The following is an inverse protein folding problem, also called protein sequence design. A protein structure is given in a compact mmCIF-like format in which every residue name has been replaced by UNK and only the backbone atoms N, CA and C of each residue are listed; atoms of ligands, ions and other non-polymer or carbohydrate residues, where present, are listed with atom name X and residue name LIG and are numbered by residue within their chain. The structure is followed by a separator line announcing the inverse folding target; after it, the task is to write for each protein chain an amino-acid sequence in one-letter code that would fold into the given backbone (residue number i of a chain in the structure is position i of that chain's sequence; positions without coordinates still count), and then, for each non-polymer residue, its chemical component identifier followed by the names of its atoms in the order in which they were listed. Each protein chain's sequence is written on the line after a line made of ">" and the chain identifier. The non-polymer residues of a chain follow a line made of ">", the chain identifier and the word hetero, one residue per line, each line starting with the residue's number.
data_IF_149460124085
#
_entry.id   IF_149460124085
#
_cell.length_a   1.000
_cell.length_b   1.000
_cell.length_c   1.000
_cell.angle_alpha   90.00
_cell.angle_beta   90.00
_cell.angle_gamma   90.00
#
_symmetry.space_group_name_H-M   'P 1'
#
loop_
_entity.id
_entity.type
_entity.pdbx_description
1 polymer ?
#
# COMPACT_ATOMS: atom_id res chain seq x y z
N UNK A 1 -18.32 -23.10 22.51
CA UNK A 1 -19.17 -22.17 22.13
C UNK A 1 -18.20 -20.60 21.73
N UNK A 2 -18.76 -20.33 20.46
CA UNK A 2 -18.45 -18.94 19.77
C UNK A 2 -19.26 -18.30 19.68
N UNK A 3 -18.69 -17.05 20.56
CA UNK A 3 -19.65 -15.76 20.35
C UNK A 3 -19.47 -14.94 19.05
N UNK A 4 -20.26 -14.47 18.30
CA UNK A 4 -19.99 -13.33 16.87
C UNK A 4 -20.01 -11.88 18.03
N UNK A 5 -19.10 -11.27 18.12
CA UNK A 5 -18.69 -10.21 19.15
C UNK A 5 -19.38 -8.72 17.74
N UNK A 6 -19.71 -8.24 18.43
CA UNK A 6 -19.80 -6.77 18.37
C UNK A 6 -18.42 -6.22 17.16
N UNK A 7 -18.28 -6.24 15.81
CA UNK A 7 -16.93 -5.81 15.40
C UNK A 7 -16.98 -3.94 15.28
N UNK A 8 -15.46 -4.03 15.27
CA UNK A 8 -15.24 -2.14 15.21
C UNK A 8 -15.22 -1.99 13.86
N UNK A 9 -15.89 -1.15 13.42
CA UNK A 9 -15.77 -0.66 12.36
C UNK A 9 -15.01 1.07 11.07
N UNK A 10 -14.58 1.26 12.52
CA UNK A 10 -13.91 2.14 12.39
C UNK A 10 -12.83 2.55 13.62
N UNK A 11 -11.69 2.85 14.10
CA UNK A 11 -10.59 2.85 14.76
C UNK A 11 -11.10 4.23 16.05
N UNK A 12 -12.01 4.30 15.67
CA UNK A 12 -12.87 5.52 16.97
C UNK A 12 -14.18 5.19 17.24
N UNK A 13 -14.70 3.86 16.46
CA UNK A 13 -16.08 3.30 16.95
C UNK A 13 -15.87 2.27 18.64
N UNK A 14 -16.61 3.34 19.18
CA UNK A 14 -16.84 2.74 20.62
C UNK A 14 -18.08 1.85 20.88
N UNK A 15 -18.81 1.96 20.45
CA UNK A 15 -20.46 1.45 19.97
C UNK A 15 -21.52 2.11 18.46
N UNK A 16 -22.34 0.45 18.37
CA UNK A 16 -23.15 0.62 17.20
C UNK A 16 -24.69 0.73 17.23
N UNK A 17 -25.38 0.47 16.32
CA UNK A 17 -26.34 0.34 16.01
C UNK A 17 -26.34 -1.20 14.72
N UNK A 18 -27.49 -2.08 16.18
CA UNK A 18 -27.41 -3.12 14.60
C UNK A 18 -28.73 -3.17 14.02
N UNK A 19 -28.69 -2.60 12.39
CA UNK A 19 -29.57 -2.33 12.11
C UNK A 19 -30.60 -3.55 11.69
N UNK A 20 -29.91 -4.28 11.31
CA UNK A 20 -30.81 -5.63 10.52
C UNK A 20 -29.80 -7.25 10.77
N UNK A 21 -30.56 -8.34 10.70
CA UNK A 21 -30.14 -9.11 10.58
C UNK A 21 -30.31 -9.87 8.97
N UNK A 22 -29.57 -10.83 8.29
CA UNK A 22 -29.42 -10.96 7.40
C UNK A 22 -29.43 -12.36 7.61
N UNK A 23 -29.25 -13.31 8.73
CA UNK A 23 -29.47 -14.66 9.21
C UNK A 23 -30.53 -14.60 10.08
N UNK A 24 -30.91 -16.28 10.56
CA UNK A 24 -31.87 -16.20 11.70
C UNK A 24 -31.10 -17.68 12.72
N UNK A 25 -31.24 -17.89 13.41
CA UNK A 25 -31.63 -18.82 14.67
C UNK A 25 -31.20 -20.16 13.61
N UNK A 26 -30.54 -20.95 13.50
CA UNK A 26 -30.48 -22.23 13.42
C UNK A 26 -30.02 -22.53 11.44
N UNK A 27 -29.25 -21.12 11.10
CA UNK A 27 -29.00 -21.60 9.45
C UNK A 27 -27.35 -21.80 9.78
N UNK A 28 -26.94 -22.10 8.98
CA UNK A 28 -25.56 -22.57 8.66
C UNK A 28 -25.14 -21.34 8.03
N UNK A 29 -23.97 -20.48 8.58
CA UNK A 29 -23.14 -19.91 8.24
C UNK A 29 -21.80 -20.57 7.50
N UNK A 30 -20.98 -19.46 6.82
CA UNK A 30 -19.73 -19.66 6.25
C UNK A 30 -18.29 -18.45 6.60
N UNK A 31 -17.22 -18.46 6.58
CA UNK A 31 -16.42 -17.20 7.02
C UNK A 31 -16.44 -16.72 5.46
N UNK A 32 -16.88 -15.40 6.14
CA UNK A 32 -16.74 -14.27 4.42
C UNK A 32 -18.48 -14.13 4.39
N UNK A 33 -19.32 -14.86 4.54
CA UNK A 33 -20.55 -14.66 4.88
C UNK A 33 -21.15 -13.24 5.57
N UNK A 34 -21.86 -12.62 4.97
CA UNK A 34 -22.85 -11.37 5.48
C UNK A 34 -23.98 -11.64 6.26
N UNK A 35 -23.82 -11.76 7.33
CA UNK A 35 -24.64 -11.85 8.28
C UNK A 35 -25.77 -10.62 9.08
N UNK A 36 -24.96 -9.65 9.20
CA UNK A 36 -25.70 -8.48 9.82
C UNK A 36 -25.17 -7.11 9.07
N UNK A 37 -26.24 -6.23 9.48
CA UNK A 37 -25.88 -4.66 8.83
C UNK A 37 -26.04 -3.85 10.05
N UNK A 38 -25.07 -2.99 10.48
CA UNK A 38 -24.58 -2.69 11.51
C UNK A 38 -24.72 -1.15 11.47
N UNK A 39 -25.60 0.05 11.72
CA UNK A 39 -25.36 1.77 11.80
C UNK A 39 -24.50 2.42 12.90
N UNK A 40 -23.68 3.00 12.14
CA UNK A 40 -22.71 4.06 12.47
C UNK A 40 -23.33 5.45 12.76
N UNK A 41 -22.73 6.27 13.42
CA UNK A 41 -22.53 7.99 13.19
C UNK A 41 -22.18 8.39 11.37
N UNK A 42 -21.31 7.50 11.31
CA UNK A 42 -20.69 7.66 10.12
C UNK A 42 -21.69 7.04 8.61
N UNK A 43 -21.75 5.76 9.01
CA UNK A 43 -22.40 4.82 7.72
C UNK A 43 -23.02 3.83 8.05
N UNK A 44 -23.83 3.09 7.04
CA UNK A 44 -24.44 1.55 7.51
C UNK A 44 -23.50 0.45 6.75
N UNK A 45 -23.09 -0.07 7.00
CA UNK A 45 -22.17 -1.07 6.76
C UNK A 45 -22.50 -2.57 7.37
N UNK A 46 -21.99 -3.41 6.29
CA UNK A 46 -22.04 -5.28 6.30
C UNK A 46 -21.40 -5.73 7.12
N UNK A 47 -21.74 -6.83 7.55
CA UNK A 47 -20.33 -7.42 8.92
C UNK A 47 -20.91 -8.59 8.31
N UNK A 48 -19.39 -9.50 7.69
CA UNK A 48 -18.58 -10.63 7.67
C UNK A 48 -18.76 -11.58 8.59
N UNK A 49 -19.43 -12.40 8.59
CA UNK A 49 -18.89 -13.52 9.66
C UNK A 49 -17.48 -13.83 9.80
N UNK A 50 -16.57 -13.89 10.50
CA UNK A 50 -15.31 -14.46 10.44
C UNK A 50 -15.18 -15.79 11.24
N UNK A 51 -16.26 -16.55 12.05
CA UNK A 51 -16.28 -17.81 12.45
C UNK A 51 -17.05 -18.37 11.16
N UNK A 52 -17.38 -20.08 10.66
CA UNK A 52 -18.31 -20.29 10.28
C UNK A 52 -18.83 -21.66 11.04
N UNK A 53 -20.40 -21.92 11.50
CA UNK A 53 -20.58 -22.55 12.26
C UNK A 53 -22.66 -22.54 11.99
N UNK A 54 -23.31 -23.14 12.78
CA UNK A 54 -24.66 -23.22 13.24
C UNK A 54 -24.63 -22.41 14.26
N UNK A 55 -26.07 -21.17 13.61
CA UNK A 55 -26.49 -19.95 14.64
C UNK A 55 -26.96 -20.80 15.59
N UNK A 56 -26.43 -20.67 16.44
CA UNK A 56 -27.82 -21.21 17.87
C UNK A 56 -29.04 -19.90 18.80
N UNK A 57 -27.87 -18.39 18.64
CA UNK A 57 -28.64 -18.05 18.90
C UNK A 57 -28.92 -16.94 18.67
N UNK A 58 -29.37 -15.60 18.50
CA UNK A 58 -29.11 -13.99 18.42
C UNK A 58 -29.65 -13.44 20.22
N UNK A 59 -28.60 -13.09 19.95
CA UNK A 59 -28.36 -12.36 21.58
C UNK A 59 -28.46 -10.70 21.69
N UNK A 60 -29.22 -10.14 20.53
CA UNK A 60 -29.12 -8.92 20.46
C UNK A 60 -30.01 -8.59 18.81
N UNK A 61 -31.45 -8.04 19.41
CA UNK A 61 -32.49 -8.13 18.64
C UNK A 61 -31.82 -6.71 17.43
N UNK A 62 -32.38 -6.83 16.23
CA UNK A 62 -32.14 -5.49 15.12
C UNK A 62 -33.13 -4.48 15.85
N UNK A 63 -32.49 -3.23 15.45
CA UNK A 63 -32.91 -2.44 16.14
C UNK A 63 -32.44 -1.61 17.12
N UNK A 64 -31.78 -2.42 18.35
CA UNK A 64 -30.89 -2.33 19.53
C UNK A 64 -29.78 -1.08 19.14
N UNK A 65 -29.96 -0.03 19.60
CA UNK A 65 -28.96 1.15 19.52
C UNK A 65 -27.79 0.86 20.70
N UNK A 66 -27.10 1.66 20.79
CA UNK A 66 -25.69 1.23 22.04
C UNK A 66 -24.66 0.41 22.00
N UNK A 67 -24.68 -0.52 21.14
CA UNK A 67 -23.93 -1.82 21.39
C UNK A 67 -22.43 -1.59 21.36
N UNK A 68 -21.82 -1.36 22.37
CA UNK A 68 -20.58 -1.66 22.77
C UNK A 68 -19.76 -2.65 21.69
N UNK A 69 -18.64 -2.27 21.29
CA UNK A 69 -17.57 -2.93 20.62
C UNK A 69 -17.32 -4.00 21.20
N UNK A 70 -16.91 -5.55 20.78
CA UNK A 70 -16.67 -6.42 21.49
C UNK A 70 -17.93 -6.93 22.44
N UNK A 71 -18.91 -6.66 22.37
CA UNK A 71 -20.08 -7.25 23.36
C UNK A 71 -21.09 -8.40 22.50
N UNK A 72 -20.99 -9.35 22.95
CA UNK A 72 -22.10 -10.65 22.17
C UNK A 72 -23.04 -10.33 21.41
N UNK A 73 -23.31 -10.37 20.23
CA UNK A 73 -24.14 -10.16 19.49
C UNK A 73 -24.95 -11.77 18.88
N UNK A 74 -24.44 -12.74 18.50
CA UNK A 74 -24.80 -13.77 18.40
C UNK A 74 -23.54 -14.94 18.98
N UNK A 75 -24.48 -16.62 18.86
CA UNK A 75 -23.59 -17.78 19.34
C UNK A 75 -23.82 -18.53 18.52
N UNK A 76 -22.51 -18.99 17.95
CA UNK A 76 -22.43 -20.21 17.44
C UNK A 76 -22.18 -21.51 18.12
N UNK A 77 -22.94 -23.02 17.32
CA UNK A 77 -22.77 -23.96 17.85
C UNK A 77 -21.14 -24.69 17.00
N UNK A 78 -20.36 -25.04 18.00
CA UNK A 78 -19.20 -25.68 17.93
C UNK A 78 -18.33 -24.80 17.91
N UNK A 79 -16.98 -25.33 18.65
CA UNK A 79 -15.48 -24.60 19.09
C UNK A 79 -14.47 -24.58 18.41
N UNK A 80 -13.64 -23.43 17.81
CA UNK A 80 -12.34 -23.26 17.88
C UNK A 80 -12.25 -22.18 17.91
N UNK A 81 -11.55 -21.60 19.01
CA UNK A 81 -11.50 -20.22 19.63
C UNK A 81 -10.41 -19.81 18.56
N UNK A 82 -9.97 -18.37 17.88
CA UNK A 82 -9.30 -17.35 17.88
C UNK A 82 -9.63 -16.22 17.74
N UNK A 83 -9.07 -15.43 18.67
CA UNK A 83 -9.25 -13.97 18.82
C UNK A 83 -8.00 -13.11 18.81
N UNK A 84 -7.66 -11.79 18.20
CA UNK A 84 -8.08 -11.26 17.83
C UNK A 84 -8.42 -10.72 16.29
N UNK A 85 -9.24 -9.60 16.35
CA UNK A 85 -9.78 -8.85 14.97
C UNK A 85 -8.91 -8.20 13.65
N UNK A 86 -8.75 -8.31 13.07
CA UNK A 86 -8.44 -7.20 11.77
C UNK A 86 -9.50 -6.02 11.84
N UNK A 87 -9.19 -4.78 12.05
CA UNK A 87 -10.19 -3.93 11.32
C UNK A 87 -9.96 -3.66 9.50
N UNK A 88 -11.60 -3.51 9.10
CA UNK A 88 -11.53 -3.76 8.12
C UNK A 88 -12.65 -2.29 7.41
N UNK A 89 -12.28 -1.58 6.54
CA UNK A 89 -13.00 -0.35 5.87
C UNK A 89 -13.86 -0.07 5.15
N UNK A 90 -14.80 0.06 5.25
CA UNK A 90 -16.06 0.11 4.16
C UNK A 90 -15.67 0.36 2.42
N UNK A 91 -16.50 -0.73 1.84
CA UNK A 91 -16.48 -0.29 0.51
C UNK A 91 -18.13 -0.15 0.10
N UNK A 92 -19.00 0.64 -0.19
CA UNK A 92 -19.75 1.29 -0.74
C UNK A 92 -20.10 0.67 -1.91
N UNK A 93 -21.66 0.38 -1.83
CA UNK A 93 -22.52 -0.49 -2.18
C UNK A 93 -23.13 0.38 -3.88
N UNK A 94 -23.46 -0.70 -4.57
CA UNK A 94 -24.22 -0.38 -5.90
C UNK A 94 -25.08 -1.72 -6.63
N UNK A 95 -26.23 -1.84 -5.87
CA UNK A 95 -27.11 -3.02 -5.97
C UNK A 95 -27.49 -3.36 -7.33
N UNK A 96 -28.28 -4.08 -7.33
CA UNK A 96 -28.63 -4.99 -9.03
C UNK A 96 -29.47 -4.79 -9.82
N UNK A 97 -29.33 -4.85 -11.28
CA UNK A 97 -30.48 -4.40 -12.10
C UNK A 97 -29.89 -6.27 -13.11
N UNK A 98 -31.45 -6.39 -12.91
CA UNK A 98 -32.03 -7.59 -13.24
C UNK A 98 -31.68 -8.22 -15.01
N UNK A 99 -31.77 -9.33 -14.79
CA UNK A 99 -31.26 -10.56 -15.68
C UNK A 99 -32.30 -10.24 -16.87
N UNK A 100 -32.04 -9.94 -18.40
CA UNK A 100 -32.42 -10.43 -19.24
C UNK A 100 -32.24 -11.45 -20.12
N UNK A 101 -32.03 -13.10 -20.32
CA UNK A 101 -31.63 -14.16 -21.11
C UNK A 101 -31.71 -13.69 -22.76
N UNK A 102 -30.72 -13.81 -23.49
CA UNK A 102 -30.56 -14.13 -24.75
C UNK A 102 -29.07 -14.27 -25.21
N UNK A 103 -29.16 -15.80 -25.80
CA UNK A 103 -27.74 -16.36 -25.50
C UNK A 103 -26.17 -15.63 -26.19
N UNK A 104 -25.10 -16.15 -25.59
CA UNK A 104 -23.82 -16.07 -26.25
C UNK A 104 -23.16 -17.17 -25.39
N UNK A 105 -22.41 -17.88 -26.89
CA UNK A 105 -21.78 -19.02 -26.02
C UNK A 105 -20.39 -18.61 -25.11
N UNK A 106 -20.71 -19.79 -23.89
CA UNK A 106 -19.67 -19.54 -23.29
C UNK A 106 -18.13 -20.10 -23.89
N UNK A 107 -17.27 -18.60 -23.88
CA UNK A 107 -16.31 -18.73 -24.14
C UNK A 107 -15.53 -19.06 -23.30
N UNK A 108 -14.85 -20.32 -22.77
CA UNK A 108 -14.33 -20.53 -22.12
C UNK A 108 -12.65 -20.28 -22.42
N UNK A 109 -12.16 -18.60 -22.42
CA UNK A 109 -11.20 -18.60 -22.75
C UNK A 109 -9.92 -18.99 -21.40
N UNK A 110 -9.67 -20.26 -21.73
CA UNK A 110 -8.45 -20.58 -20.67
C UNK A 110 -7.25 -19.90 -20.75
N UNK A 111 -7.01 -19.31 -19.93
CA UNK A 111 -5.93 -18.01 -20.11
C UNK A 111 -4.41 -19.18 -20.43
N UNK A 112 -4.15 -19.12 -21.11
CA UNK A 112 -2.85 -19.85 -21.57
C UNK A 112 -1.75 -18.88 -21.13
N UNK A 113 -0.91 -19.58 -20.33
CA UNK A 113 -0.01 -18.71 -19.66
C UNK A 113 0.79 -17.90 -21.12
N UNK A 114 0.67 -16.65 -20.72
CA UNK A 114 1.81 -16.14 -22.13
C UNK A 114 3.23 -16.06 -21.68
N UNK A 115 3.70 -17.17 -21.95
CA UNK A 115 4.99 -17.25 -21.31
C UNK A 115 5.78 -16.14 -22.59
N UNK A 116 6.64 -15.13 -21.66
CA UNK A 116 7.32 -14.34 -22.60
C UNK A 116 8.05 -15.12 -23.25
N UNK A 117 8.06 -14.55 -24.54
CA UNK A 117 8.92 -15.05 -25.69
C UNK A 117 10.28 -14.81 -26.13
N UNK A 118 10.37 -14.05 -24.91
CA UNK A 118 12.23 -13.26 -24.78
C UNK A 118 12.61 -13.33 -23.50
N UNK A 119 13.50 -13.82 -23.55
CA UNK A 119 14.36 -13.67 -22.49
C UNK A 119 14.92 -11.70 -22.36
N UNK A 120 14.61 -11.01 -21.54
CA UNK A 120 14.73 -10.10 -21.60
C UNK A 120 16.40 -10.05 -20.64
N UNK A 121 17.17 -9.99 -21.91
CA UNK A 121 18.75 -10.13 -21.28
C UNK A 121 19.23 -8.85 -21.92
N UNK A 122 20.11 -8.24 -20.29
CA UNK A 122 21.15 -6.96 -20.83
C UNK A 122 22.21 -7.40 -21.75
N UNK A 123 22.42 -6.54 -23.30
CA UNK A 123 23.38 -7.29 -23.95
C UNK A 123 24.45 -6.93 -23.62
N UNK A 124 24.65 -5.92 -22.54
CA UNK A 124 25.97 -5.19 -21.99
C UNK A 124 26.25 -6.57 -21.13
N UNK A 125 25.68 -7.47 -20.27
CA UNK A 125 26.06 -8.33 -18.95
C UNK A 125 26.69 -9.38 -19.99
N UNK A 126 28.09 -9.82 -19.70
CA UNK A 126 28.70 -10.80 -20.49
C UNK A 126 28.27 -12.24 -20.19
N UNK A 127 27.85 -13.06 -21.06
CA UNK A 127 27.48 -14.38 -21.00
C UNK A 127 28.09 -15.15 -19.58
N UNK A 128 27.56 -15.82 -18.94
CA UNK A 128 27.86 -16.91 -17.86
C UNK A 128 28.19 -16.01 -16.42
N UNK A 129 27.72 -14.16 -16.38
CA UNK A 129 27.99 -13.78 -15.49
C UNK A 129 27.27 -14.16 -14.24
N UNK A 130 27.62 -14.92 -13.60
CA UNK A 130 26.83 -15.13 -11.61
C UNK A 130 25.50 -14.78 -11.51
N UNK A 131 24.77 -15.24 -11.45
CA UNK A 131 23.32 -14.14 -10.95
C UNK A 131 22.82 -14.60 -9.90
N UNK A 132 22.95 -13.90 -8.34
CA UNK A 132 22.24 -14.70 -7.04
C UNK A 132 20.34 -14.23 -7.47
N UNK A 133 19.63 -15.15 -6.91
CA UNK A 133 18.30 -15.39 -7.42
C UNK A 133 17.97 -14.25 -5.87
N UNK A 134 17.21 -13.54 -5.67
CA UNK A 134 16.58 -12.02 -5.00
C UNK A 134 15.58 -11.90 -5.01
N UNK A 135 14.98 -11.73 -4.09
CA UNK A 135 13.01 -10.67 -4.09
C UNK A 135 13.75 -9.59 -4.68
N UNK A 136 12.47 -8.25 -5.49
CA UNK A 136 13.05 -6.74 -5.96
C UNK A 136 12.48 -5.85 -4.78
N UNK A 137 12.20 -6.53 -3.53
CA UNK A 137 12.10 -6.00 -2.10
C UNK A 137 13.37 -6.08 -1.51
N UNK A 138 14.21 -7.41 -1.74
CA UNK A 138 15.79 -7.07 -0.86
C UNK A 138 16.60 -6.64 -1.98
N UNK A 139 16.38 -6.45 -3.03
CA UNK A 139 17.15 -5.89 -4.13
C UNK A 139 17.07 -4.18 -3.76
N UNK A 140 15.79 -3.79 -3.67
CA UNK A 140 15.57 -2.55 -3.66
C UNK A 140 16.48 -2.03 -2.25
N UNK A 141 16.38 -3.14 -0.44
CA UNK A 141 16.74 -2.32 0.38
C UNK A 141 18.39 -2.62 0.20
N UNK A 142 18.81 -3.78 -0.49
CA UNK A 142 20.47 -3.29 -0.30
C UNK A 142 20.92 -2.34 -1.19
N UNK A 143 20.13 -2.12 -2.40
CA UNK A 143 20.34 -0.92 -3.12
C UNK A 143 20.51 0.12 -2.16
N UNK A 144 19.74 0.85 -1.07
CA UNK A 144 19.40 1.73 -0.22
C UNK A 144 20.88 1.60 0.73
N UNK A 145 20.89 0.48 1.20
CA UNK A 145 21.24 -0.32 2.50
C UNK A 145 23.20 0.26 1.91
N UNK A 146 23.26 -0.01 1.11
CA UNK A 146 24.45 -0.05 -0.11
C UNK A 146 24.88 1.18 -0.57
N UNK A 147 23.93 2.15 -0.68
CA UNK A 147 24.86 3.59 -0.83
C UNK A 147 24.95 4.52 0.31
N UNK A 148 23.48 4.34 1.18
CA UNK A 148 23.85 4.66 2.37
C UNK A 148 25.36 4.44 3.44
N UNK A 149 25.82 3.03 3.47
CA UNK A 149 27.22 2.67 3.64
C UNK A 149 28.33 3.68 3.01
N UNK A 150 27.54 3.72 1.78
CA UNK A 150 29.06 4.48 0.77
C UNK A 150 28.79 6.25 1.15
N UNK A 151 27.71 6.51 1.46
CA UNK A 151 27.55 8.10 1.59
C UNK A 151 26.57 8.35 2.81
N UNK A 152 27.54 9.46 3.49
CA UNK A 152 26.78 9.59 4.75
C UNK A 152 26.01 10.74 4.67
N UNK A 153 25.75 11.33 3.24
CA UNK A 153 24.66 12.17 2.96
C UNK A 153 23.29 11.67 2.83
N UNK A 154 23.63 10.34 2.68
CA UNK A 154 22.52 9.52 1.79
C UNK A 154 21.11 9.48 3.00
N UNK A 155 19.61 9.86 3.18
CA UNK A 155 18.94 8.86 4.42
C UNK A 155 17.93 8.94 3.51
N UNK A 156 17.00 8.00 4.64
CA UNK A 156 16.06 7.20 4.22
C UNK A 156 14.82 8.12 5.32
N UNK A 157 13.81 8.77 4.68
CA UNK A 157 12.60 9.62 5.38
C UNK A 157 11.05 9.23 4.65
N UNK A 158 9.88 8.87 5.56
CA UNK A 158 9.22 8.39 4.77
C UNK A 158 7.69 8.05 6.03
N UNK A 159 6.52 7.61 5.82
CA UNK A 159 5.79 7.22 6.77
C UNK A 159 6.64 5.76 6.53
N UNK A 160 6.85 5.22 8.25
CA UNK A 160 6.40 3.56 8.54
C UNK A 160 7.88 3.11 8.02
N UNK A 161 9.10 4.07 7.38
CA UNK A 161 9.59 3.44 7.15
C UNK A 161 11.21 3.11 8.25
N UNK A 162 10.83 3.25 9.42
CA UNK A 162 11.81 2.81 10.27
C UNK A 162 11.62 1.89 11.24
N UNK A 163 10.35 2.48 12.54
CA UNK A 163 10.03 1.27 13.33
C UNK A 163 9.29 -0.13 12.51
N UNK A 164 8.14 0.78 12.06
CA UNK A 164 7.27 -0.95 11.18
C UNK A 164 8.22 -1.20 10.06
N UNK A 165 9.69 -0.77 9.46
CA UNK A 165 10.41 -1.11 8.41
C UNK A 165 9.93 -1.02 6.97
N UNK A 166 9.06 -0.20 6.85
CA UNK A 166 8.11 0.32 5.90
C UNK A 166 6.90 -0.77 5.67
N UNK A 167 5.88 -0.55 4.49
CA UNK A 167 4.81 -1.24 4.51
C UNK A 167 5.31 -2.47 3.89
N UNK A 168 5.88 -2.53 3.18
CA UNK A 168 6.32 -3.72 1.78
C UNK A 168 7.46 -4.18 2.57
N UNK A 169 8.04 -3.81 3.83
CA UNK A 169 9.46 -4.40 4.40
C UNK A 169 10.77 -4.06 3.13
N UNK A 170 10.36 -2.95 2.80
CA UNK A 170 11.94 -2.84 1.95
C UNK A 170 12.83 -1.99 2.51
N UNK A 171 12.29 -1.32 3.99
CA UNK A 171 13.56 -0.79 4.53
C UNK A 171 13.60 -1.39 6.29
N UNK A 172 13.78 -3.43 5.75
CA UNK A 172 13.83 -3.91 6.96
C UNK A 172 15.38 -3.74 7.29
N UNK A 173 15.42 -3.87 8.67
CA UNK A 173 17.24 -3.86 9.48
C UNK A 173 17.70 -2.37 9.28
N UNK A 174 16.55 -1.47 8.32
CA UNK A 174 17.66 0.14 8.28
C UNK A 174 17.57 0.39 9.52
N UNK A 175 16.97 1.09 10.11
CA UNK A 175 16.76 1.40 11.06
C UNK A 175 18.02 1.43 12.44
N UNK A 176 18.25 -0.31 12.25
CA UNK A 176 19.01 -0.99 13.56
C UNK A 176 20.27 -0.81 12.77
N UNK A 177 20.41 -0.84 11.35
CA UNK A 177 21.94 -0.68 10.51
C UNK A 177 22.47 1.07 11.30
N UNK A 178 21.70 2.13 11.12
CA UNK A 178 22.31 2.89 10.35
C UNK A 178 21.56 4.50 11.08
N UNK A 179 20.84 3.99 12.03
CA UNK A 179 20.16 4.64 13.17
C UNK A 179 19.37 5.65 13.05
N UNK A 180 18.56 6.74 14.01
CA UNK A 180 17.55 7.72 13.38
C UNK A 180 17.60 8.53 13.21
N UNK A 181 19.11 9.12 13.22
CA UNK A 181 19.34 10.24 12.03
C UNK A 181 18.98 9.89 11.01
N UNK A 182 19.35 8.65 10.08
CA UNK A 182 19.18 8.50 8.78
C UNK A 182 18.29 7.65 8.00
N UNK A 183 17.15 7.26 9.25
CA UNK A 183 15.94 6.15 8.93
C UNK A 183 15.16 7.01 9.74
N UNK A 184 14.53 7.97 9.16
CA UNK A 184 13.63 8.76 10.09
C UNK A 184 12.11 8.29 9.85
N UNK A 185 10.99 8.23 10.82
CA UNK A 185 9.73 8.06 10.30
C UNK A 185 9.55 9.67 10.48
N UNK A 186 7.89 9.83 9.81
CA UNK A 186 7.35 10.91 9.55
C UNK A 186 6.08 10.83 10.03
N UNK A 187 5.21 11.70 10.18
CA UNK A 187 4.04 11.64 10.44
C UNK A 187 3.39 11.68 9.15
N UNK A 188 2.14 11.80 9.06
CA UNK A 188 0.93 11.28 8.04
C UNK A 188 0.66 12.57 7.55
N UNK A 189 1.53 12.91 6.35
CA UNK A 189 1.69 14.42 5.96
C UNK A 189 2.54 14.50 4.37
N UNK A 190 2.38 13.90 3.42
CA UNK A 190 3.37 14.05 2.00
C UNK A 190 3.92 15.33 1.77
N UNK A 191 3.14 15.81 1.91
CA UNK A 191 3.22 17.40 1.55
C UNK A 191 5.07 17.99 2.82
N UNK A 192 4.47 17.76 3.98
CA UNK A 192 5.52 18.41 4.89
C UNK A 192 6.71 17.83 4.75
N UNK A 193 6.46 15.92 4.85
CA UNK A 193 7.78 14.93 5.15
C UNK A 193 8.87 15.54 3.18
N UNK A 194 8.03 15.70 2.28
CA UNK A 194 8.45 15.99 0.93
C UNK A 194 9.30 17.28 0.64
N UNK A 195 8.09 18.21 1.84
CA UNK A 195 9.12 20.00 1.74
C UNK A 195 10.25 19.43 2.64
N UNK A 196 10.91 19.07 3.36
CA UNK A 196 11.75 18.57 4.16
C UNK A 196 13.15 18.23 3.29
N UNK A 197 11.93 16.81 2.66
CA UNK A 197 13.46 16.05 2.02
C UNK A 197 14.05 16.94 0.80
N UNK A 198 12.85 17.80 0.15
CA UNK A 198 13.04 18.92 -1.00
C UNK A 198 14.47 20.19 -0.24
N UNK A 199 14.11 20.69 0.68
CA UNK A 199 14.63 21.34 1.24
C UNK A 199 15.91 21.05 1.68
N UNK A 200 16.39 19.44 2.77
CA UNK A 200 17.57 18.93 2.32
C UNK A 200 18.62 18.89 1.48
N UNK A 201 17.44 18.16 0.24
CA UNK A 201 18.46 18.25 -0.81
C UNK A 201 19.28 18.90 -1.38
N UNK A 202 18.43 20.50 -1.58
CA UNK A 202 18.56 21.53 -1.44
C UNK A 202 19.84 22.33 -0.83
N UNK A 203 20.22 22.21 0.52
CA UNK A 203 21.11 21.96 1.65
C UNK A 203 22.10 20.87 1.28
N UNK A 204 22.21 19.93 0.33
CA UNK A 204 23.40 19.13 0.08
C UNK A 204 23.29 17.54 0.46
N UNK A 205 22.30 17.81 0.64
CA UNK A 205 21.71 16.10 1.62
C UNK A 205 21.41 15.23 0.42
N UNK A 206 20.96 13.98 0.35
CA UNK A 206 20.48 12.79 -0.50
C UNK A 206 19.24 12.05 -0.12
N UNK A 207 18.09 12.81 0.09
CA UNK A 207 17.33 12.07 0.97
C UNK A 207 16.35 11.16 -0.36
N UNK A 208 16.32 9.96 0.24
CA UNK A 208 15.29 9.29 -0.12
C UNK A 208 14.02 9.63 0.51
N UNK A 209 12.88 9.90 -0.40
CA UNK A 209 11.97 10.12 0.28
C UNK A 209 10.98 8.85 -0.27
N UNK A 210 10.37 8.20 0.53
CA UNK A 210 9.31 7.13 0.34
C UNK A 210 7.50 7.41 0.62
N UNK A 211 6.81 7.35 -0.24
CA UNK A 211 5.67 7.21 -0.03
C UNK A 211 4.85 6.16 0.66
N UNK A 212 3.90 5.82 0.73
CA UNK A 212 3.54 4.44 1.41
C UNK A 212 2.58 3.43 -0.44
N UNK A 213 2.30 5.05 -0.79
CA UNK A 213 2.19 4.60 -2.44
C UNK A 213 1.95 6.13 -3.54
N UNK A 214 2.37 6.10 -4.08
CA UNK A 214 2.48 7.14 -4.92
C UNK A 214 0.60 8.09 -5.25
N UNK A 215 -0.51 7.21 -5.12
CA UNK A 215 -1.32 7.74 -5.03
C UNK A 215 -1.64 8.72 -4.31
N UNK A 216 -1.03 8.80 -3.01
CA UNK A 216 -0.78 9.76 -1.60
C UNK A 216 0.42 10.49 -1.65
N UNK A 217 1.04 10.19 -2.70
CA UNK A 217 1.82 11.66 -3.30
C UNK A 217 1.62 12.63 -3.99
N UNK A 218 0.29 12.69 -4.80
CA UNK A 218 -0.56 13.86 -5.07
C UNK A 218 -0.41 15.01 -3.86
N UNK A 219 -0.63 14.40 -2.88
CA UNK A 219 -0.81 15.70 -1.49
C UNK A 219 0.79 16.57 -1.13
N UNK A 220 2.13 15.48 -2.22
CA UNK A 220 3.21 16.19 -2.29
C UNK A 220 3.69 16.66 -3.78
N UNK A 221 2.80 17.04 -4.47
CA UNK A 221 2.98 17.15 -5.70
C UNK A 221 4.08 18.74 -6.06
N UNK A 222 3.49 19.85 -5.29
CA UNK A 222 3.73 20.61 -5.17
C UNK A 222 5.73 20.50 -4.66
N UNK A 223 5.92 20.09 -4.21
CA UNK A 223 7.34 20.26 -3.85
C UNK A 223 7.76 19.02 -4.64
N UNK A 224 7.83 18.09 -5.09
CA UNK A 224 8.25 17.13 -6.50
C UNK A 224 8.61 17.72 -7.65
N UNK A 225 7.67 18.56 -7.92
CA UNK A 225 7.36 19.31 -9.42
C UNK A 225 7.93 20.88 -8.79
N UNK A 226 7.33 21.72 -8.47
CA UNK A 226 7.82 23.21 -8.14
C UNK A 226 9.08 23.35 -7.17
N UNK A 227 8.97 22.90 -6.53
CA UNK A 227 10.37 22.76 -5.89
C UNK A 227 11.98 22.15 -5.92
N UNK A 228 10.81 20.67 -6.42
CA UNK A 228 12.58 19.74 -7.13
C UNK A 228 12.47 19.80 -7.93
N UNK A 229 12.16 19.34 -9.36
CA UNK A 229 12.16 19.51 -11.13
C UNK A 229 12.40 20.94 -11.27
N UNK A 230 11.69 22.05 -10.97
CA UNK A 230 11.99 23.13 -11.23
C UNK A 230 13.47 24.11 -10.70
N UNK A 231 13.77 23.76 -9.39
CA UNK A 231 14.91 24.66 -8.88
C UNK A 231 15.98 24.82 -9.75
N UNK A 232 16.48 23.58 -10.46
CA UNK A 232 17.66 23.96 -11.12
C UNK A 232 18.11 24.76 -11.88
N UNK A 233 16.62 24.47 -13.13
CA UNK A 233 16.60 25.64 -14.27
C UNK A 233 16.31 26.95 -13.50
N UNK A 234 15.44 27.12 -12.61
CA UNK A 234 15.04 28.31 -11.89
C UNK A 234 16.09 29.11 -11.33
N UNK A 235 17.06 28.51 -10.88
CA UNK A 235 18.19 28.67 -10.29
C UNK A 235 19.13 29.49 -10.78
N UNK A 236 19.40 28.92 -12.32
CA UNK A 236 20.32 28.76 -13.53
C UNK A 236 21.44 28.16 -13.64
N UNK A 237 21.30 27.12 -12.73
CA UNK A 237 22.26 25.91 -12.25
C UNK A 237 22.88 26.03 -10.78
N UNK A 238 22.66 26.91 -10.14
CA UNK A 238 23.35 27.45 -8.92
C UNK A 238 22.66 26.18 -7.81
N UNK A 239 21.22 26.23 -7.82
CA UNK A 239 20.83 24.96 -6.65
C UNK A 239 20.62 23.60 -6.82
N UNK A 240 21.12 22.53 -6.90
CA UNK A 240 20.55 21.46 -7.12
C UNK A 240 19.44 20.31 -6.59
N UNK A 241 18.93 19.61 -6.82
CA UNK A 241 17.78 18.74 -5.78
C UNK A 241 18.07 17.57 -6.07
N UNK A 242 18.99 16.65 -5.63
CA UNK A 242 19.54 15.38 -5.27
C UNK A 242 18.02 14.60 -4.71
N UNK A 243 17.48 14.02 -4.98
CA UNK A 243 16.28 13.70 -4.10
C UNK A 243 15.83 12.02 -4.77
N UNK A 244 15.48 11.44 -3.89
CA UNK A 244 14.50 10.19 -4.38
C UNK A 244 13.32 9.95 -4.15
N UNK A 245 12.33 10.24 -5.07
CA UNK A 245 10.77 10.02 -4.48
C UNK A 245 10.53 8.38 -5.01
N UNK A 246 10.39 7.68 -4.70
CA UNK A 246 9.87 6.66 -4.05
C UNK A 246 8.84 5.74 -3.63
N UNK A 247 8.16 4.70 -3.84
CA UNK A 247 7.18 3.79 -3.51
C UNK A 247 6.45 3.51 -5.04
N UNK A 248 5.42 2.20 -4.40
CA UNK A 248 4.58 1.39 -5.11
C UNK A 248 3.56 2.07 -5.78
N UNK A 249 3.68 2.21 -7.11
CA UNK A 249 2.77 2.68 -8.28
C UNK A 249 1.89 1.67 -9.29
N UNK A 250 1.11 1.71 -9.64
CA UNK A 250 0.48 1.09 -10.90
C UNK A 250 -0.54 0.01 -9.96
N UNK A 251 -1.11 -0.93 -10.57
CA UNK A 251 -2.21 -1.84 -10.07
C UNK A 251 -2.11 -2.52 -8.87
N UNK A 252 -2.80 -3.21 -7.98
CA UNK A 252 -2.63 -3.52 -7.32
C UNK A 252 -3.63 -4.54 -6.74
N UNK A 253 -3.25 -5.95 -5.96
CA UNK A 253 -4.16 -7.00 -5.65
C UNK A 253 -5.57 -6.30 -4.92
N UNK A 254 -6.42 -5.97 -5.36
CA UNK A 254 -7.72 -6.42 -4.34
C UNK A 254 -7.85 -5.12 -4.08
N UNK A 255 -7.28 -3.79 -4.19
CA UNK A 255 -6.85 -2.61 -3.50
C UNK A 255 -7.82 -1.30 -3.98
N UNK A 256 -8.09 -1.64 -4.95
CA UNK A 256 -9.09 -0.53 -5.45
C UNK A 256 -8.59 0.67 -5.70
N UNK A 257 -9.38 2.14 -5.68
CA UNK A 257 -9.38 3.10 -6.60
C UNK A 257 -8.17 3.72 -6.44
N UNK A 258 -8.02 3.71 -4.69
CA UNK A 258 -6.94 4.31 -4.10
C UNK A 258 -5.41 3.62 -3.99
N UNK A 259 -5.33 2.70 -4.49
CA UNK A 259 -4.14 2.46 -4.55
C UNK A 259 -3.51 1.76 -5.81
N UNK A 260 -4.35 1.85 -7.12
CA UNK A 260 -3.89 1.31 -8.34
C UNK A 260 -3.50 2.31 -9.24
N UNK A 261 -3.53 3.40 -9.22
CA UNK A 261 -2.94 4.47 -10.20
C UNK A 261 -1.61 4.33 -10.81
N UNK A 262 -1.17 4.59 -11.93
CA UNK A 262 -0.09 4.40 -12.45
C UNK A 262 0.33 5.43 -13.20
N UNK A 263 0.97 6.53 -12.38
CA UNK A 263 1.55 7.86 -12.31
C UNK A 263 2.35 8.07 -13.70
N UNK A 264 3.27 6.81 -13.95
CA UNK A 264 4.59 6.51 -15.06
C UNK A 264 4.19 8.19 -16.21
N UNK A 265 3.05 7.83 -17.06
CA UNK A 265 2.88 8.79 -17.99
C UNK A 265 2.98 10.21 -17.43
N UNK A 266 2.27 10.13 -16.22
CA UNK A 266 1.98 11.92 -15.90
C UNK A 266 3.24 12.40 -15.25
N UNK A 267 4.59 11.76 -14.57
CA UNK A 267 5.32 12.45 -14.18
C UNK A 267 6.05 12.44 -15.09
N UNK A 268 6.45 11.18 -16.47
CA UNK A 268 7.45 11.36 -18.06
C UNK A 268 7.14 13.25 -18.43
N UNK A 269 5.66 13.34 -18.54
CA UNK A 269 5.56 14.87 -18.64
C UNK A 269 5.58 16.01 -17.99
N UNK A 270 6.30 15.89 -17.07
CA UNK A 270 7.12 16.95 -16.25
C UNK A 270 8.68 17.32 -16.24
N UNK A 271 8.81 18.38 -17.07
CA UNK A 271 10.07 18.57 -16.74
C UNK A 271 10.96 18.75 -16.03
N UNK A 272 12.18 18.34 -15.74
CA UNK A 272 13.40 18.47 -14.99
C UNK A 272 12.93 17.06 -13.61
N UNK A 273 12.33 16.15 -13.63
CA UNK A 273 12.27 15.53 -13.48
C UNK A 273 12.57 13.60 -14.28
N UNK A 274 13.51 12.86 -13.77
CA UNK A 274 13.56 12.06 -14.19
C UNK A 274 12.55 10.82 -13.66
N UNK A 275 11.90 9.90 -14.07
CA UNK A 275 11.74 9.00 -14.24
C UNK A 275 11.65 6.90 -14.73
N UNK A 276 11.41 6.84 -13.56
CA UNK A 276 12.00 5.08 -13.45
C UNK A 276 10.68 4.33 -13.27
N UNK A 277 10.70 2.94 -13.85
CA UNK A 277 9.46 2.51 -13.63
C UNK A 277 10.62 0.97 -13.83
N UNK A 278 11.76 0.30 -12.97
CA UNK A 278 12.34 -0.99 -12.76
C UNK A 278 10.96 -1.95 -13.03
N UNK A 279 11.44 -2.88 -13.71
CA UNK A 279 10.66 -4.69 -14.08
C UNK A 279 11.21 -5.71 -13.30
N UNK A 280 12.53 -5.94 -13.01
CA UNK A 280 12.77 -6.60 -12.11
C UNK A 280 13.88 -6.77 -11.02
N UNK A 281 14.71 -7.52 -10.22
CA UNK A 281 15.42 -7.47 -9.01
C UNK A 281 16.72 -6.53 -9.73
N UNK A 282 17.05 -6.79 -10.75
CA UNK A 282 18.77 -6.41 -11.29
C UNK A 282 18.43 -4.77 -11.57
N UNK A 283 17.21 -4.62 -12.32
CA UNK A 283 16.84 -3.26 -12.31
C UNK A 283 16.53 -2.45 -11.25
N UNK A 284 15.98 -3.03 -10.32
CA UNK A 284 15.35 -1.99 -9.19
C UNK A 284 16.61 -1.76 -8.36
N UNK A 285 17.34 -3.00 -8.03
CA UNK A 285 18.97 -2.71 -6.97
C UNK A 285 19.70 -1.71 -8.05
N UNK A 286 20.25 -2.01 -9.59
CA UNK A 286 20.69 -1.52 -10.00
C UNK A 286 20.55 0.32 -10.44
N UNK A 287 19.15 0.70 -11.06
CA UNK A 287 18.57 1.72 -11.34
C UNK A 287 18.51 2.25 -10.04
N UNK A 288 18.17 1.88 -9.02
CA UNK A 288 18.13 2.44 -7.47
C UNK A 288 19.04 3.47 -6.88
N UNK A 289 20.26 2.29 -7.49
CA UNK A 289 21.66 3.17 -6.80
C UNK A 289 22.12 3.94 -7.70
N UNK A 290 22.34 3.71 -8.97
CA UNK A 290 21.96 4.77 -10.15
C UNK A 290 21.12 5.72 -9.32
N UNK A 291 19.63 5.80 -9.01
CA UNK A 291 18.84 6.99 -8.98
C UNK A 291 19.29 8.44 -7.38
N UNK A 292 20.37 7.54 -6.59
CA UNK A 292 20.59 7.67 -5.57
C UNK A 292 21.68 8.60 -5.58
N UNK A 293 22.31 8.51 -6.42
CA UNK A 293 23.74 8.91 -7.54
C UNK A 293 23.85 10.13 -8.47
N UNK A 294 22.83 10.39 -8.74
CA UNK A 294 22.62 11.56 -9.74
C UNK A 294 21.71 12.52 -9.25
N UNK A 295 22.34 13.83 -9.09
CA UNK A 295 22.25 15.20 -9.04
C UNK A 295 21.05 15.56 -9.11
N UNK A 296 19.94 14.98 -9.69
CA UNK A 296 18.42 15.48 -10.07
C UNK A 296 17.83 14.81 -9.71
N UNK A 297 16.42 15.65 -9.51
CA UNK A 297 15.41 14.84 -8.49
C UNK A 297 14.84 13.59 -9.70
N UNK A 298 14.62 12.44 -9.00
CA UNK A 298 13.91 10.97 -9.72
C UNK A 298 12.59 10.87 -8.51
N UNK A 299 12.08 10.74 -9.95
CA UNK A 299 10.87 9.41 -9.26
C UNK A 299 10.53 8.44 -9.77
N UNK A 300 11.11 7.64 -8.57
CA UNK A 300 11.14 6.18 -8.49
C UNK A 300 9.78 4.74 -8.55
N UNK A 301 9.30 5.17 -9.28
CA UNK A 301 7.68 4.14 -9.12
C UNK A 301 7.99 2.62 -9.28
N UNK A 302 8.16 1.95 -8.25
CA UNK A 302 7.85 0.34 -7.80
C UNK A 302 6.62 -0.62 -8.12
N UNK A 303 6.38 -1.11 -8.77
CA UNK A 303 5.04 -2.24 -8.75
C UNK A 303 5.04 -2.36 -7.40
N UNK A 304 4.00 -2.79 -7.04
CA UNK A 304 3.65 -3.54 -5.71
C UNK A 304 4.10 -4.84 -5.48
N UNK A 305 4.37 -5.01 -4.36
CA UNK A 305 5.32 -6.16 -4.10
C UNK A 305 4.76 -7.12 -3.08
#
# INVERSE_FOLDING_TARGET
>A
MTDILMPALSPTMEEGTLAKWLIKAGDEITAGQVIAEIETDKATMEVEAVDEGKVEAILVEAGTEGVKVNTPIARLEGGASASPAPVQSAANTSGPVTKETEGGEKSTVEATPIAPKAELRDPEIPEGTPMVKITVRDALRDAMAEEMRRDELVFLMGEEVAQYQGAYKVSRDLLQEFGDRRVIDTPITEMGFAGIGSGAAMAGLKPIVEFMTFNFAMQAIDHIINSSAKTLYMSGGQIKSSIVFRGPNGAAARVAAQHSQDYSAWYANVPGLKVIAPYDAADAKGLLKAAIRDPNPIVFLEHEM
#
